data_IF_515025293263
#
_entry.id   IF_515025293263
#
_cell.length_a   1.000
_cell.length_b   1.000
_cell.length_c   1.000
_cell.angle_alpha   90.00
_cell.angle_beta   90.00
_cell.angle_gamma   90.00
#
_symmetry.space_group_name_H-M   'P 1'
#
loop_
_entity.id
_entity.type
_entity.pdbx_description
1 polymer ?
#
# COMPACT_ATOMS: atom_id res chain seq x y z
N UNK A 1 12.51 -30.57 -11.84
CA UNK A 1 10.96 -29.88 -11.77
C UNK A 1 10.11 -30.18 -10.19
N UNK A 2 10.82 -30.48 -8.97
CA UNK A 2 10.17 -30.31 -7.56
C UNK A 2 10.74 -29.11 -6.49
N UNK A 3 12.14 -28.79 -7.40
CA UNK A 3 12.83 -27.90 -6.90
C UNK A 3 12.43 -26.34 -7.38
N UNK A 4 11.69 -26.07 -7.87
CA UNK A 4 10.24 -24.96 -8.22
C UNK A 4 9.20 -24.87 -7.36
N UNK A 5 9.19 -25.44 -6.59
CA UNK A 5 8.03 -25.81 -5.60
C UNK A 5 8.99 -25.41 -4.91
N UNK A 6 9.83 -25.87 -3.74
CA UNK A 6 10.57 -25.34 -2.98
C UNK A 6 10.96 -24.19 -2.88
N UNK A 7 10.75 -23.01 -4.30
CA UNK A 7 11.18 -21.73 -4.30
C UNK A 7 9.57 -20.83 -4.11
N UNK A 8 8.95 -21.81 -3.67
CA UNK A 8 7.35 -20.78 -3.10
C UNK A 8 7.45 -20.72 -1.87
N UNK A 9 8.27 -21.45 -1.42
CA UNK A 9 8.53 -20.85 0.60
C UNK A 9 8.77 -19.74 0.82
N UNK A 10 9.55 -19.12 -0.66
CA UNK A 10 9.82 -17.68 -0.30
C UNK A 10 8.71 -16.96 0.73
N UNK A 11 8.46 -16.08 1.56
CA UNK A 11 7.49 -15.43 1.83
C UNK A 11 7.24 -14.48 0.96
N UNK A 12 6.23 -14.46 -0.03
CA UNK A 12 5.82 -13.92 -1.47
C UNK A 12 5.30 -12.67 -0.80
N UNK A 13 4.80 -12.22 0.26
CA UNK A 13 4.33 -11.59 0.89
C UNK A 13 4.94 -9.70 0.58
N UNK A 14 6.14 -10.13 1.09
CA UNK A 14 6.61 -8.60 1.22
C UNK A 14 6.58 -8.22 -0.50
N UNK A 15 6.77 -9.00 -1.80
CA UNK A 15 7.02 -8.71 -2.78
C UNK A 15 5.85 -8.53 -3.77
N UNK A 16 4.87 -9.60 -2.76
CA UNK A 16 3.32 -8.69 -4.00
C UNK A 16 2.72 -7.62 -2.92
N UNK A 17 3.06 -7.22 -1.65
CA UNK A 17 2.77 -5.64 -1.16
C UNK A 17 3.60 -4.29 -1.78
N UNK A 18 4.98 -4.78 -2.32
CA UNK A 18 5.56 -3.59 -2.80
C UNK A 18 4.44 -2.73 -4.20
N UNK A 19 4.07 -3.95 -5.49
CA UNK A 19 3.46 -2.71 -6.40
C UNK A 19 1.84 -2.41 -5.43
N UNK A 20 1.34 -2.88 -5.22
CA UNK A 20 -0.15 -2.11 -4.48
C UNK A 20 0.49 -1.18 -3.93
N UNK A 21 1.17 -0.70 -3.06
CA UNK A 21 2.03 0.73 -2.74
C UNK A 21 2.10 1.56 -3.63
N UNK A 22 2.82 1.36 -4.51
CA UNK A 22 3.43 2.13 -5.68
C UNK A 22 1.78 2.63 -6.56
N UNK A 23 1.22 1.49 -6.79
CA UNK A 23 0.33 2.09 -7.35
C UNK A 23 -0.82 2.71 -7.10
N UNK A 24 -1.52 2.18 -5.72
CA UNK A 24 -2.24 3.43 -4.76
C UNK A 24 -1.61 4.41 -4.09
N UNK A 25 -0.62 4.68 -4.45
CA UNK A 25 0.20 5.68 -4.07
C UNK A 25 0.52 7.14 -5.25
N UNK A 26 0.52 6.24 -6.47
CA UNK A 26 0.38 7.26 -7.75
C UNK A 26 -1.13 7.81 -7.75
N UNK A 27 -2.33 6.56 -7.47
CA UNK A 27 -3.17 7.19 -7.14
C UNK A 27 -3.81 7.99 -6.43
N UNK A 28 -3.43 8.01 -5.13
CA UNK A 28 -3.73 8.99 -4.16
C UNK A 28 -2.78 10.35 -4.78
N UNK A 29 -1.88 10.41 -5.38
CA UNK A 29 -1.46 11.59 -5.74
C UNK A 29 -1.85 12.04 -7.32
N UNK A 30 -2.37 11.25 -8.07
CA UNK A 30 -3.67 11.53 -9.03
C UNK A 30 -4.52 12.39 -8.83
N UNK A 31 -5.43 11.52 -7.94
CA UNK A 31 -6.70 12.08 -6.89
C UNK A 31 -6.20 13.43 -6.51
N UNK A 32 -5.05 13.81 -5.73
CA UNK A 32 -4.94 15.17 -5.12
C UNK A 32 -4.39 15.82 -6.33
N UNK A 33 -3.50 15.73 -7.23
CA UNK A 33 -3.32 16.61 -8.68
C UNK A 33 -4.60 17.08 -9.29
N UNK A 34 -5.62 16.36 -9.55
CA UNK A 34 -6.52 16.67 -10.19
C UNK A 34 -7.45 17.61 -9.60
N UNK A 35 -7.47 17.12 -8.13
CA UNK A 35 -8.18 18.25 -6.99
C UNK A 35 -7.28 19.57 -7.33
N UNK A 36 -6.24 19.85 -7.53
CA UNK A 36 -5.38 21.38 -6.93
C UNK A 36 -5.72 21.72 -8.85
N UNK A 37 -5.35 21.10 -9.80
CA UNK A 37 -6.11 21.85 -10.95
C UNK A 37 -7.17 22.20 -11.11
N UNK A 38 -8.27 21.31 -10.86
CA UNK A 38 -9.60 22.01 -10.49
C UNK A 38 -10.14 23.07 -9.47
N UNK A 39 -9.66 23.03 -8.40
CA UNK A 39 -9.47 23.83 -7.62
C UNK A 39 -8.86 25.27 -7.91
N UNK A 40 -7.73 25.22 -8.52
CA UNK A 40 -6.86 26.53 -9.15
C UNK A 40 -7.82 27.34 -10.27
N UNK A 41 -8.29 26.23 -11.00
CA UNK A 41 -9.33 26.89 -12.14
C UNK A 41 -10.27 27.48 -11.93
N UNK A 42 -10.71 26.61 -10.15
CA UNK A 42 -12.10 27.70 -9.62
C UNK A 42 -11.70 29.13 -8.85
N UNK A 43 -11.02 29.31 -8.52
CA UNK A 43 -10.22 30.34 -8.00
C UNK A 43 -10.46 31.52 -8.48
N UNK A 44 -11.04 31.54 -10.18
CA UNK A 44 -10.90 32.83 -10.58
C UNK A 44 -12.61 33.51 -10.61
N UNK A 45 -13.47 32.25 -10.31
CA UNK A 45 -15.00 31.93 -9.88
C UNK A 45 -14.98 32.61 -8.84
N UNK A 46 -14.38 31.89 -7.50
CA UNK A 46 -15.19 31.62 -6.05
C UNK A 46 -13.97 30.96 -5.49
N UNK A 47 -12.88 32.01 -4.73
CA UNK A 47 -11.69 31.16 -3.64
C UNK A 47 -12.41 30.51 -2.73
N UNK A 48 -13.72 30.50 -2.06
CA UNK A 48 -14.29 29.32 -1.54
C UNK A 48 -14.77 28.11 -2.13
N UNK A 49 -15.08 28.00 -3.39
CA UNK A 49 -15.57 26.86 -3.86
C UNK A 49 -13.87 26.26 -4.21
N UNK A 50 -12.76 26.91 -4.45
CA UNK A 50 -11.77 26.31 -5.00
C UNK A 50 -10.77 25.33 -3.90
N UNK A 51 -11.14 26.48 -2.71
CA UNK A 51 -9.88 26.04 -1.58
C UNK A 51 -11.05 24.47 -0.70
N UNK A 52 -12.47 24.45 -1.18
CA UNK A 52 -12.95 23.65 -1.50
C UNK A 52 -13.31 22.13 -1.67
N UNK A 53 -13.09 22.35 -3.01
CA UNK A 53 -12.77 21.44 -4.17
C UNK A 53 -11.11 20.73 -3.96
N UNK A 54 -10.23 21.88 -4.05
CA UNK A 54 -8.73 21.31 -3.41
C UNK A 54 -8.53 20.63 -2.36
N UNK A 55 -9.32 20.99 -1.20
CA UNK A 55 -9.22 20.52 0.09
C UNK A 55 -9.94 19.00 0.43
N UNK A 56 -10.84 18.91 -0.62
CA UNK A 56 -11.45 17.96 -0.44
C UNK A 56 -11.10 16.55 -1.06
N UNK A 57 -10.54 17.21 -2.50
CA UNK A 57 -9.60 15.92 -3.35
C UNK A 57 -8.04 15.70 -2.60
N UNK A 58 -7.52 16.85 -1.73
CA UNK A 58 -6.50 16.30 -1.22
C UNK A 58 -6.59 15.50 0.04
N UNK A 59 -7.86 15.20 0.64
CA UNK A 59 -8.39 14.78 1.68
C UNK A 59 -8.90 13.08 1.19
N UNK A 60 -9.35 13.58 -0.09
CA UNK A 60 -9.57 12.17 -0.59
C UNK A 60 -8.41 11.06 -1.16
N UNK A 61 -7.46 11.67 -1.79
CA UNK A 61 -6.52 11.58 -1.84
C UNK A 61 -5.23 10.95 -0.65
N UNK A 62 -5.67 11.46 0.31
CA UNK A 62 -5.03 11.01 1.42
C UNK A 62 -5.77 10.00 2.23
N UNK A 63 -7.00 10.00 1.85
CA UNK A 63 -7.76 8.86 2.74
C UNK A 63 -7.71 7.23 1.48
N UNK A 64 -7.24 7.56 0.33
CA UNK A 64 -6.98 6.74 -0.74
C UNK A 64 -5.71 5.94 -0.41
N UNK A 65 -4.45 6.64 0.12
CA UNK A 65 -3.10 6.44 0.21
C UNK A 65 -3.33 5.21 1.85
N UNK A 66 -4.12 5.96 2.60
CA UNK A 66 -4.32 5.77 4.27
C UNK A 66 -4.55 4.27 4.23
N UNK A 67 -5.68 3.97 3.21
CA UNK A 67 -6.83 2.31 2.88
C UNK A 67 -5.80 2.02 2.63
N UNK A 68 -4.87 1.75 1.42
CA UNK A 68 -3.55 1.04 0.30
C UNK A 68 -2.75 0.37 1.57
N UNK A 69 -2.08 1.38 2.46
CA UNK A 69 -1.45 1.17 3.59
C UNK A 69 -1.79 0.36 4.74
N UNK A 70 -2.83 0.63 5.11
CA UNK A 70 -3.90 -0.23 5.88
C UNK A 70 -3.82 -1.52 5.96
N UNK A 71 -4.41 -1.60 4.52
CA UNK A 71 -4.95 -2.90 3.86
C UNK A 71 -3.37 -3.83 3.57
N UNK A 72 -2.31 -3.12 3.08
CA UNK A 72 -0.92 -3.63 2.59
C UNK A 72 -0.47 -4.59 4.39
N UNK A 73 -0.30 -3.29 5.25
CA UNK A 73 -0.09 -4.19 6.58
C UNK A 73 -1.03 -5.56 7.26
N UNK A 74 -2.22 -5.27 7.02
CA UNK A 74 -3.38 -6.03 7.51
C UNK A 74 -2.45 -7.85 6.62
N UNK A 75 -2.55 -7.39 4.90
CA UNK A 75 -2.09 -8.82 4.25
C UNK A 75 -1.13 -9.08 5.13
N UNK A 76 -0.18 -8.07 5.34
CA UNK A 76 0.77 -8.79 5.43
C UNK A 76 1.14 -9.32 7.09
N UNK A 77 0.48 -9.03 8.14
CA UNK A 77 -0.21 -9.85 9.20
C UNK A 77 -0.64 -10.94 9.24
N UNK A 78 -1.69 -10.71 8.20
CA UNK A 78 -2.10 -12.50 8.03
C UNK A 78 -1.35 -13.56 7.48
N UNK A 79 -0.39 -12.95 6.59
CA UNK A 79 0.29 -13.87 5.72
C UNK A 79 1.54 -14.89 6.60
N UNK A 80 1.73 -13.30 7.87
CA UNK A 80 3.06 -13.89 8.94
C UNK A 80 2.41 -14.70 9.81
N UNK A 81 1.09 -14.81 10.12
CA UNK A 81 0.46 -15.67 11.19
C UNK A 81 0.07 -16.86 10.79
N UNK A 82 0.23 -17.44 9.13
CA UNK A 82 -0.05 -18.45 8.32
C UNK A 82 1.00 -19.03 8.14
N UNK A 83 2.11 -18.53 7.97
CA UNK A 83 3.33 -19.26 7.66
C UNK A 83 3.89 -19.82 8.81
N UNK A 84 4.17 -21.32 8.61
CA UNK A 84 4.58 -22.15 9.84
C UNK A 84 5.68 -21.59 10.46
N UNK A 85 5.73 -21.70 11.33
CA UNK A 85 7.22 -21.50 12.56
C UNK A 85 7.98 -22.75 11.82
N UNK A 86 9.13 -22.60 11.48
CA UNK A 86 10.48 -23.12 11.45
C UNK A 86 10.53 -24.02 12.54
N UNK A 87 9.78 -25.20 12.83
CA UNK A 87 10.28 -26.28 13.54
C UNK A 87 11.33 -27.04 13.19
N UNK A 88 12.71 -26.21 13.71
CA UNK A 88 14.28 -27.13 13.18
C UNK A 88 15.41 -26.04 13.78
N UNK A 89 15.44 -25.73 14.78
CA UNK A 89 16.85 -25.00 15.29
C UNK A 89 17.08 -26.12 16.26
N UNK A 90 16.65 -26.76 16.79
CA UNK A 90 17.06 -28.04 17.86
C UNK A 90 17.65 -28.97 17.43
N UNK A 91 18.46 -29.32 18.81
CA UNK A 91 19.97 -30.36 17.65
C UNK A 91 20.64 -30.53 16.59
N UNK A 92 22.00 -30.28 16.95
CA UNK A 92 23.06 -31.00 17.12
C UNK A 92 24.48 -30.03 16.36
N UNK A 93 25.40 -29.76 17.81
CA UNK A 93 26.62 -29.60 17.97
C UNK A 93 26.85 -29.60 19.29
N UNK A 94 26.92 -31.25 19.32
CA UNK A 94 28.02 -31.77 20.48
C UNK A 94 28.96 -32.65 19.79
N UNK A 95 29.97 -32.51 19.24
CA UNK A 95 30.86 -33.33 18.74
C UNK A 95 32.76 -32.80 18.82
#
# INVERSE_FOLDING_TARGET
MFAALSTLDTPLGPKLVRPFYVVGSALAVAIAGIGLIVGAALATSSVLLALFVAGFFLLAGATVFLGVRLTAEAVTIVFARTAPRPVGSTMSRTA
#
